data_IF_247836779103
#
_entry.id   IF_247836779103
#
_cell.length_a   1.000
_cell.length_b   1.000
_cell.length_c   1.000
_cell.angle_alpha   90.00
_cell.angle_beta   90.00
_cell.angle_gamma   90.00
#
_symmetry.space_group_name_H-M   'P 1'
#
loop_
_entity.id
_entity.type
_entity.pdbx_description
1 polymer ?
#
# COMPACT_ATOMS: atom_id res chain seq x y z
N UNK A 1 6.25 2.43 -19.27
CA UNK A 1 6.51 1.52 -17.84
C UNK A 1 7.72 1.22 -17.05
N UNK A 2 8.02 1.68 -16.08
CA UNK A 2 9.55 1.18 -15.36
C UNK A 2 8.92 0.16 -14.79
N UNK A 3 10.05 -0.60 -15.07
CA UNK A 3 10.30 -1.78 -14.31
C UNK A 3 10.18 -1.98 -12.66
N UNK A 4 8.93 -2.86 -12.21
CA UNK A 4 9.12 -2.48 -10.57
C UNK A 4 9.31 -3.77 -10.05
N UNK A 5 10.46 -3.77 -9.32
CA UNK A 5 10.76 -4.83 -8.55
C UNK A 5 10.26 -5.20 -7.63
N UNK A 6 9.22 -5.98 -7.03
CA UNK A 6 8.86 -6.59 -5.93
C UNK A 6 8.91 -6.64 -4.95
N UNK A 7 8.13 -5.71 -3.57
CA UNK A 7 9.35 -6.38 -2.42
C UNK A 7 8.23 -6.90 -1.68
N UNK A 8 8.96 -7.31 -0.34
CA UNK A 8 7.91 -8.38 0.44
C UNK A 8 6.64 -6.87 0.85
N UNK A 9 5.64 -7.50 1.44
CA UNK A 9 4.66 -7.06 2.15
C UNK A 9 4.63 -6.54 2.92
N UNK A 10 4.51 -4.92 3.38
CA UNK A 10 4.58 -4.45 4.91
C UNK A 10 4.06 -5.25 6.04
N UNK A 11 5.10 -4.97 6.87
CA UNK A 11 4.27 -5.72 8.65
C UNK A 11 2.60 -5.54 9.02
N UNK A 12 3.03 -3.60 8.64
CA UNK A 12 1.64 -3.69 9.53
C UNK A 12 0.31 -4.33 8.81
N UNK A 13 0.65 -4.27 7.09
CA UNK A 13 -0.51 -4.88 6.32
C UNK A 13 -0.48 -6.63 6.88
N UNK A 14 0.54 -7.16 6.93
CA UNK A 14 0.50 -8.74 7.25
C UNK A 14 0.04 -8.46 8.89
N UNK A 15 0.03 -7.69 9.74
CA UNK A 15 -0.76 -7.83 10.86
C UNK A 15 -1.67 -7.35 11.22
N UNK A 16 -2.30 -6.60 10.26
CA UNK A 16 -3.42 -6.04 10.53
C UNK A 16 -4.27 -7.27 9.78
N UNK A 17 -3.90 -7.66 8.01
CA UNK A 17 -4.59 -9.07 7.91
C UNK A 17 -4.63 -9.98 9.14
N UNK A 18 -3.65 -10.76 9.82
CA UNK A 18 -3.73 -11.31 10.61
C UNK A 18 -4.76 -11.06 11.91
N UNK A 19 -5.12 -10.02 11.82
CA UNK A 19 -6.62 -9.86 12.65
C UNK A 19 -8.07 -10.31 12.23
N UNK A 20 -8.07 -11.25 11.51
CA UNK A 20 -8.88 -11.59 11.07
C UNK A 20 -9.30 -13.07 12.02
N UNK A 21 -11.42 -12.88 12.17
CA UNK A 21 -11.99 -13.57 12.98
C UNK A 21 -13.42 -13.33 12.56
N UNK A 22 -14.01 -14.15 13.46
CA UNK A 22 -15.28 -14.48 12.85
C UNK A 22 -16.52 -12.85 12.83
N UNK A 23 -15.74 -12.19 13.51
CA UNK A 23 -16.56 -11.19 13.61
C UNK A 23 -16.49 -9.64 12.86
N UNK A 24 -14.88 -10.06 12.42
CA UNK A 24 -14.30 -8.77 11.80
C UNK A 24 -13.34 -9.47 10.44
N UNK A 25 -13.48 -9.20 9.35
CA UNK A 25 -12.70 -9.28 8.09
C UNK A 25 -11.67 -8.69 7.74
N UNK A 26 -10.46 -8.22 6.76
CA UNK A 26 -9.95 -7.45 6.35
C UNK A 26 -10.40 -7.37 4.67
N UNK A 27 -11.45 -6.00 4.78
CA UNK A 27 -11.69 -5.57 3.58
C UNK A 27 -11.55 -3.86 3.20
N UNK A 28 -11.26 -3.88 1.69
CA UNK A 28 -11.35 -2.82 0.95
C UNK A 28 -12.12 -1.21 1.92
N UNK A 29 -13.12 -1.42 2.20
CA UNK A 29 -13.90 -0.68 3.06
C UNK A 29 -13.51 0.09 4.59
N UNK A 30 -12.98 -1.15 4.95
CA UNK A 30 -12.03 -1.00 6.50
C UNK A 30 -10.52 -0.68 6.37
N UNK A 31 -10.19 -0.90 5.23
CA UNK A 31 -8.64 -0.89 5.21
C UNK A 31 -8.60 0.77 5.50
N UNK A 32 -7.72 1.14 6.56
CA UNK A 32 -7.11 2.82 6.88
C UNK A 32 -6.48 2.63 7.71
N UNK A 33 -5.90 4.01 8.66
CA UNK A 33 -5.07 4.05 9.41
C UNK A 33 -3.81 3.54 8.65
N UNK A 34 -3.12 3.07 9.53
CA UNK A 34 -1.77 2.66 9.99
C UNK A 34 -1.00 1.41 8.83
N UNK A 35 -1.82 0.37 8.71
CA UNK A 35 -1.84 -0.66 7.36
C UNK A 35 -2.14 -0.07 6.11
N UNK A 36 -3.18 1.11 5.66
CA UNK A 36 -2.97 1.86 5.20
C UNK A 36 -1.72 2.55 4.70
N UNK A 37 -1.12 3.61 5.47
CA UNK A 37 -0.08 4.48 4.81
C UNK A 37 1.14 3.85 4.60
N UNK A 38 1.45 2.70 5.77
CA UNK A 38 2.63 1.39 5.56
C UNK A 38 2.46 1.10 4.03
N UNK A 39 1.60 0.68 3.26
CA UNK A 39 1.13 0.02 2.13
C UNK A 39 1.26 1.27 1.53
N UNK A 40 0.52 2.33 1.39
CA UNK A 40 1.12 3.38 0.02
C UNK A 40 2.55 3.91 0.57
N UNK A 41 3.24 4.16 1.46
CA UNK A 41 4.51 4.17 1.50
C UNK A 41 5.42 3.03 0.50
N UNK A 42 5.67 1.98 0.94
CA UNK A 42 5.89 0.81 0.19
C UNK A 42 5.57 0.70 -1.30
N UNK A 43 4.65 0.87 -1.68
CA UNK A 43 4.37 1.00 -3.16
C UNK A 43 4.61 2.26 -3.54
N UNK A 44 4.68 3.49 -3.43
CA UNK A 44 5.27 4.85 -3.78
C UNK A 44 7.35 4.65 -3.65
N UNK A 45 7.69 4.03 -2.77
CA UNK A 45 9.00 3.32 -2.70
C UNK A 45 9.41 2.25 -3.69
N UNK A 46 8.33 1.55 -4.21
CA UNK A 46 8.65 0.42 -5.13
C UNK A 46 8.37 1.14 -6.56
N UNK A 47 7.73 1.74 -6.93
CA UNK A 47 7.27 2.39 -8.03
C UNK A 47 8.74 3.56 -8.34
N UNK A 48 9.87 3.67 -7.30
CA UNK A 48 10.45 4.45 -7.46
C UNK A 48 9.75 6.02 -7.42
N UNK A 49 8.84 6.34 -6.94
CA UNK A 49 8.32 7.77 -6.81
C UNK A 49 7.91 7.95 -8.12
N UNK A 50 7.07 7.34 -9.31
CA UNK A 50 6.19 7.48 -10.25
C UNK A 50 5.18 6.70 -10.71
N UNK A 51 4.14 7.37 -10.74
CA UNK A 51 2.68 6.76 -10.72
C UNK A 51 2.73 5.83 -12.04
N UNK A 52 2.28 4.81 -11.52
CA UNK A 52 2.33 3.11 -12.53
C UNK A 52 1.30 3.73 -13.89
N UNK A 53 0.40 4.21 -13.70
CA UNK A 53 -0.39 4.53 -14.82
C UNK A 53 -0.11 5.65 -15.45
N UNK A 54 -0.20 6.96 -14.89
CA UNK A 54 0.65 7.86 -16.04
C UNK A 54 1.65 9.25 -15.55
N UNK A 55 2.87 8.21 -15.70
CA UNK A 55 4.22 8.25 -15.30
C UNK A 55 4.46 9.61 -14.62
N UNK A 56 3.65 10.10 -13.72
CA UNK A 56 4.27 11.87 -13.33
C UNK A 56 4.64 11.14 -12.28
N UNK A 57 5.87 12.11 -10.88
CA UNK A 57 5.91 11.98 -10.25
C UNK A 57 5.35 11.89 -8.95
N UNK A 58 5.59 11.44 -8.07
CA UNK A 58 4.28 11.39 -7.05
C UNK A 58 5.38 10.62 -5.47
N UNK A 59 4.94 11.55 -4.26
CA UNK A 59 5.07 10.97 -3.54
C UNK A 59 3.89 10.59 -2.61
N UNK A 60 4.11 10.36 -1.19
CA UNK A 60 2.87 9.83 0.14
C UNK A 60 1.25 11.27 -0.06
N UNK A 61 2.01 12.13 -0.26
CA UNK A 61 0.94 13.54 0.23
C UNK A 61 0.10 13.25 -1.64
N UNK A 62 0.44 13.29 -2.62
CA UNK A 62 -0.04 13.24 -3.82
C UNK A 62 -0.01 11.90 -4.74
N UNK A 63 -0.27 10.75 -4.18
CA UNK A 63 -0.28 9.18 -4.56
C UNK A 63 -1.99 8.91 -3.51
N UNK A 64 -2.30 8.32 -4.34
CA UNK A 64 -3.68 7.44 -3.56
C UNK A 64 -3.32 6.23 -4.39
N UNK A 65 -4.17 5.17 -2.54
CA UNK A 65 -4.09 3.60 -3.25
C UNK A 65 -6.06 3.66 -2.54
#
# INVERSE_FOLDING_TARGET
MKHIDKGNEPQELTDWKAQENENWKPTWDNFSGEPKQATKTALVKEQGMICCYCMKRINEQSSHI
#
